data_IF_237408888421
#
_entry.id   IF_237408888421
#
_cell.length_a   1.000
_cell.length_b   1.000
_cell.length_c   1.000
_cell.angle_alpha   90.00
_cell.angle_beta   90.00
_cell.angle_gamma   90.00
#
_symmetry.space_group_name_H-M   'P 1'
#
loop_
_entity.id
_entity.type
_entity.pdbx_description
1 polymer ?
#
# COMPACT_ATOMS: atom_id res chain seq x y z
N UNK A 1 -4.27 1.94 -35.21
CA UNK A 1 -4.38 2.61 -34.04
C UNK A 1 -3.82 1.75 -32.71
N UNK A 2 -3.76 2.22 -32.04
CA UNK A 2 -3.18 1.65 -30.33
C UNK A 2 -2.09 1.33 -29.67
N UNK A 3 -0.59 2.26 -29.94
CA UNK A 3 0.21 2.07 -29.18
C UNK A 3 0.70 3.37 -28.00
N UNK A 4 -0.54 3.72 -27.27
CA UNK A 4 -0.46 4.41 -26.49
C UNK A 4 -0.99 4.45 -24.96
N UNK A 5 -0.25 3.53 -24.28
CA UNK A 5 -0.78 2.69 -22.62
C UNK A 5 -0.08 2.48 -22.01
N UNK A 6 1.40 3.21 -22.08
CA UNK A 6 2.93 3.13 -21.41
C UNK A 6 3.15 3.92 -20.66
N UNK A 7 2.35 5.40 -20.64
CA UNK A 7 2.72 6.57 -19.77
C UNK A 7 1.61 6.44 -18.04
N UNK A 8 0.79 5.99 -18.21
CA UNK A 8 0.20 5.77 -17.13
C UNK A 8 1.02 4.71 -15.66
N UNK A 9 1.76 3.94 -16.22
CA UNK A 9 2.39 3.21 -15.41
C UNK A 9 3.18 3.85 -14.46
N UNK A 10 3.89 5.22 -14.74
CA UNK A 10 4.77 6.11 -14.18
C UNK A 10 4.43 6.70 -12.71
N UNK A 11 3.26 7.43 -12.94
CA UNK A 11 2.30 7.75 -11.79
C UNK A 11 1.81 6.90 -10.73
N UNK A 12 1.96 5.60 -11.30
CA UNK A 12 1.99 4.70 -9.63
C UNK A 12 3.27 4.26 -9.14
N UNK A 13 4.35 4.75 -9.36
CA UNK A 13 5.44 4.22 -8.18
C UNK A 13 5.19 5.51 -6.96
N UNK A 14 4.52 6.39 -7.27
CA UNK A 14 4.53 8.26 -6.34
C UNK A 14 3.32 7.64 -5.37
N UNK A 15 2.80 6.81 -5.77
CA UNK A 15 1.35 6.55 -4.87
C UNK A 15 0.94 5.64 -4.20
N UNK A 16 2.74 5.09 -3.58
CA UNK A 16 2.42 3.51 -2.89
C UNK A 16 2.41 3.75 -1.49
N UNK A 17 1.74 2.63 -0.85
CA UNK A 17 1.44 2.79 0.67
C UNK A 17 2.47 2.29 1.07
N UNK A 18 3.18 3.11 2.11
CA UNK A 18 4.43 3.42 2.87
C UNK A 18 3.85 2.81 4.16
N UNK A 19 4.97 2.04 4.82
CA UNK A 19 4.66 1.56 6.31
C UNK A 19 5.30 2.15 7.11
N UNK A 20 5.05 3.05 8.23
CA UNK A 20 5.95 3.44 9.31
C UNK A 20 5.71 2.43 9.90
N UNK A 21 6.93 2.07 10.51
CA UNK A 21 7.91 0.61 11.12
C UNK A 21 7.57 1.16 12.36
N UNK A 22 7.83 2.38 12.76
CA UNK A 22 7.75 2.65 14.57
C UNK A 22 6.13 2.17 14.98
N UNK A 23 5.43 2.58 14.52
CA UNK A 23 3.92 2.13 14.50
C UNK A 23 3.50 0.53 14.48
N UNK A 24 4.19 0.62 13.07
CA UNK A 24 3.76 -1.07 12.82
C UNK A 24 3.69 -2.25 13.85
N UNK A 25 2.89 -2.72 14.03
CA UNK A 25 2.43 -4.15 14.64
C UNK A 25 3.71 -5.00 14.45
N UNK A 26 3.17 -5.19 13.22
CA UNK A 26 4.04 -6.45 12.73
C UNK A 26 5.62 -6.51 12.65
N UNK A 27 6.12 -5.68 12.94
CA UNK A 27 7.77 -4.96 12.87
C UNK A 27 8.03 -4.67 14.30
N UNK A 28 6.86 -4.95 15.02
CA UNK A 28 7.46 -4.25 16.42
C UNK A 28 7.35 -5.58 17.31
N UNK A 29 6.94 -7.07 16.21
CA UNK A 29 7.17 -8.29 17.22
C UNK A 29 5.51 -8.82 17.48
N UNK A 30 4.69 -8.24 16.73
CA UNK A 30 2.72 -8.78 17.03
C UNK A 30 2.54 -9.47 15.76
N UNK A 31 2.23 -10.34 15.68
CA UNK A 31 1.34 -11.09 14.67
C UNK A 31 0.07 -10.36 13.83
N UNK A 32 0.76 -9.58 13.33
CA UNK A 32 -0.45 -8.49 12.53
C UNK A 32 -0.12 -8.92 10.88
N UNK A 33 -1.36 -8.88 10.42
CA UNK A 33 -1.68 -9.52 9.20
C UNK A 33 -2.29 -8.45 7.99
N UNK A 34 -3.69 -7.77 8.84
CA UNK A 34 -4.73 -6.97 8.83
C UNK A 34 -4.58 -6.56 7.44
N UNK A 35 -3.43 -5.45 7.12
CA UNK A 35 -3.18 -5.03 5.50
C UNK A 35 -3.11 -5.70 4.08
N UNK A 36 -2.52 -6.79 4.66
CA UNK A 36 -2.55 -8.21 3.43
C UNK A 36 -3.85 -8.99 3.42
N UNK A 37 -4.29 -9.01 4.44
CA UNK A 37 -5.89 -9.48 4.20
C UNK A 37 -7.20 -9.07 3.54
N UNK A 38 -6.78 -7.37 4.20
CA UNK A 38 -8.28 -6.32 3.36
C UNK A 38 -7.69 -6.05 2.20
N UNK A 39 -6.04 -6.22 1.35
CA UNK A 39 -6.06 -6.03 0.32
C UNK A 39 -6.80 -6.97 -0.93
N UNK A 40 -7.95 -6.21 -1.76
CA UNK A 40 -8.40 -7.11 -2.53
C UNK A 40 -7.33 -7.44 -3.83
N UNK A 41 -6.19 -6.69 -3.59
CA UNK A 41 -5.09 -6.99 -4.99
C UNK A 41 -4.20 -8.39 -4.78
N UNK A 42 -4.38 -8.48 -2.84
CA UNK A 42 -3.74 -9.64 -2.45
C UNK A 42 -2.36 -9.56 -2.23
N UNK A 43 -2.08 -7.70 -2.03
CA UNK A 43 -0.36 -7.45 -2.07
C UNK A 43 -0.45 -7.04 -0.66
N UNK A 44 1.22 -6.82 -0.13
CA UNK A 44 1.22 -6.62 1.29
C UNK A 44 2.22 -5.30 0.91
N UNK A 45 1.72 -4.63 1.86
CA UNK A 45 2.71 -3.44 1.62
C UNK A 45 4.21 -3.51 2.18
N UNK A 46 4.61 -4.08 2.68
CA UNK A 46 5.85 -4.78 3.13
C UNK A 46 6.97 -5.03 1.90
N UNK A 47 6.54 -5.41 0.86
CA UNK A 47 6.77 -6.02 -0.30
C UNK A 47 6.68 -4.74 -1.32
N UNK A 48 7.55 -4.01 -1.76
CA UNK A 48 7.78 -3.12 -2.73
C UNK A 48 7.78 -3.13 -4.16
N UNK A 49 7.76 -4.46 -4.14
CA UNK A 49 7.78 -5.29 -5.70
C UNK A 49 6.53 -5.49 -6.28
N UNK A 50 5.84 -6.27 -5.22
CA UNK A 50 4.22 -6.75 -5.49
C UNK A 50 3.09 -5.11 -5.26
N UNK A 51 3.89 -4.18 -5.24
CA UNK A 51 2.93 -2.72 -4.96
C UNK A 51 2.87 -2.16 -6.87
N UNK A 52 3.27 -2.64 -7.31
CA UNK A 52 2.69 -1.91 -9.13
C UNK A 52 1.53 -2.47 -9.33
N UNK A 53 0.95 -3.12 -8.80
CA UNK A 53 -0.49 -3.69 -9.55
C UNK A 53 -1.72 -2.58 -8.24
N UNK A 54 -1.02 -1.83 -7.62
CA UNK A 54 -1.68 -1.23 -6.39
C UNK A 54 -2.83 -0.41 -6.70
N UNK A 55 -3.92 -0.78 -6.57
CA UNK A 55 -5.72 0.21 -6.90
C UNK A 55 -5.68 1.10 -6.10
N UNK A 56 -4.80 1.81 -5.28
CA UNK A 56 -4.39 2.37 -4.11
C UNK A 56 -6.17 2.82 -3.66
N UNK A 57 -6.71 1.72 -3.33
CA UNK A 57 -8.46 2.47 -2.44
C UNK A 57 -8.49 2.58 -1.10
N UNK A 58 -7.16 2.60 -0.70
CA UNK A 58 -7.11 2.96 0.92
C UNK A 58 -7.33 2.06 2.05
N UNK A 59 -8.43 0.65 1.69
CA UNK A 59 -8.34 -0.37 2.64
C UNK A 59 -7.87 -0.76 3.77
N UNK A 60 -5.99 -0.99 3.26
CA UNK A 60 -5.20 -1.13 4.26
C UNK A 60 -4.53 0.12 5.47
N UNK A 61 -4.89 0.94 4.75
CA UNK A 61 -4.98 2.50 5.36
C UNK A 61 -5.78 2.57 6.46
N UNK A 62 -6.79 2.52 6.22
CA UNK A 62 -8.09 2.32 6.72
C UNK A 62 -8.64 1.57 7.69
N UNK A 63 -8.16 0.02 7.75
CA UNK A 63 -8.00 -0.79 8.49
C UNK A 63 -6.66 -1.12 9.67
N UNK A 64 -5.93 -0.64 9.10
CA UNK A 64 -4.73 -1.02 9.98
C UNK A 64 -5.23 0.04 11.72
N UNK A 65 -4.89 -0.81 12.10
CA UNK A 65 -4.97 -0.61 14.04
C UNK A 65 -4.17 0.45 14.34
N UNK A 66 -2.77 0.01 14.10
CA UNK A 66 -1.80 1.31 14.55
C UNK A 66 -2.02 2.26 13.50
N UNK A 67 -2.46 2.85 13.03
CA UNK A 67 -2.36 3.87 11.83
C UNK A 67 -1.28 3.97 11.38
N UNK A 68 -0.58 3.03 10.57
CA UNK A 68 1.04 2.78 10.28
C UNK A 68 1.19 2.93 8.95
N UNK A 69 -0.21 2.84 7.90
CA UNK A 69 0.17 3.15 6.42
C UNK A 69 -0.53 4.59 6.02
N UNK A 70 0.76 4.90 5.72
CA UNK A 70 0.11 6.29 4.67
C UNK A 70 0.47 6.24 3.41
N UNK A 71 -0.34 7.39 2.55
CA UNK A 71 -0.04 7.37 0.94
C UNK A 71 0.42 8.65 0.96
N UNK A 72 1.47 8.97 0.04
CA UNK A 72 2.12 9.89 -0.12
C UNK A 72 1.41 11.20 -0.78
N UNK A 73 0.34 11.53 -1.03
CA UNK A 73 -1.41 11.84 -1.37
C UNK A 73 -2.15 12.18 -0.43
N UNK A 74 -2.60 11.35 0.50
CA UNK A 74 -3.89 11.33 1.21
C UNK A 74 -3.93 12.57 2.34
N UNK A 75 -3.84 13.45 2.29
CA UNK A 75 -4.54 14.36 3.65
C UNK A 75 -5.28 13.53 4.94
N UNK A 76 -4.23 14.04 6.09
CA UNK A 76 -4.45 13.40 7.31
C UNK A 76 -5.71 13.73 7.59
#
# INVERSE_FOLDING_TARGET
>A
MGAMLSLISIGNRFFKPVVDRRKCIRVNGGDCHICSNVCTEGLDPHCSASLNECSKCGLCKDSCPSDAITFAFMPK
#
